data_IF_161582468953
#
_entry.id   IF_161582468953
#
_cell.length_a   1.000
_cell.length_b   1.000
_cell.length_c   1.000
_cell.angle_alpha   90.00
_cell.angle_beta   90.00
_cell.angle_gamma   90.00
#
_symmetry.space_group_name_H-M   'P 1'
#
loop_
_entity.id
_entity.type
_entity.pdbx_description
1 polymer ?
#
# COMPACT_ATOMS: atom_id res chain seq x y z
N UNK A 1 18.69 -17.82 -17.33
CA UNK A 1 17.54 -16.96 -16.59
C UNK A 1 18.80 -15.60 -16.18
N UNK A 2 18.05 -14.30 -16.88
CA UNK A 2 18.57 -13.80 -16.04
C UNK A 2 18.74 -13.16 -14.75
N UNK A 3 19.68 -12.61 -13.63
CA UNK A 3 19.19 -12.31 -12.58
C UNK A 3 18.18 -11.08 -12.19
N UNK A 4 17.23 -11.18 -11.63
CA UNK A 4 16.35 -10.30 -11.59
C UNK A 4 16.34 -9.32 -9.61
N UNK A 5 16.34 -8.15 -10.34
CA UNK A 5 16.07 -7.68 -8.55
C UNK A 5 14.83 -7.43 -8.73
N UNK A 6 14.14 -7.30 -7.50
CA UNK A 6 12.97 -7.10 -7.24
C UNK A 6 13.10 -5.81 -6.27
N UNK A 7 12.32 -4.78 -6.88
CA UNK A 7 12.15 -3.40 -6.44
C UNK A 7 10.95 -2.85 -5.90
N UNK A 8 10.29 -2.65 -4.55
CA UNK A 8 9.30 -1.81 -4.13
C UNK A 8 9.81 -0.85 -3.39
N UNK A 9 8.68 0.06 -2.84
CA UNK A 9 8.83 1.18 -2.44
C UNK A 9 8.12 1.16 -0.59
N UNK A 10 8.46 2.01 0.16
CA UNK A 10 8.28 1.45 1.23
C UNK A 10 6.65 2.08 1.73
N UNK A 11 5.78 1.91 0.68
CA UNK A 11 4.56 2.00 0.73
C UNK A 11 3.61 0.60 1.05
N UNK A 12 4.05 -0.07 0.16
CA UNK A 12 4.31 -1.60 0.41
C UNK A 12 4.45 -1.92 2.01
N UNK A 13 4.31 -1.37 2.65
CA UNK A 13 4.83 -1.84 3.76
C UNK A 13 5.32 -3.06 4.51
N UNK A 14 7.00 -3.18 3.50
CA UNK A 14 7.36 -4.17 4.06
C UNK A 14 8.69 -3.41 4.63
N UNK A 15 9.85 -3.71 5.83
CA UNK A 15 10.48 -2.97 6.17
C UNK A 15 11.88 -3.21 5.75
N UNK A 16 12.66 -2.36 5.78
CA UNK A 16 13.55 -2.18 5.44
C UNK A 16 15.04 -4.05 6.18
N UNK A 17 14.60 -4.23 7.43
CA UNK A 17 14.64 -5.84 8.31
C UNK A 17 14.26 -6.85 6.88
N UNK A 18 12.91 -6.64 6.86
CA UNK A 18 12.09 -7.57 6.07
C UNK A 18 12.33 -7.77 4.72
N UNK A 19 12.94 -6.88 3.98
CA UNK A 19 13.14 -6.73 2.69
C UNK A 19 14.37 -7.28 2.27
N UNK A 20 15.08 -7.10 3.68
CA UNK A 20 16.82 -8.19 3.15
C UNK A 20 16.71 -9.53 3.29
N UNK A 21 15.17 -10.25 4.31
CA UNK A 21 15.23 -11.66 4.14
C UNK A 21 14.37 -12.32 3.49
N UNK A 22 13.85 -11.30 2.58
CA UNK A 22 12.98 -11.75 0.80
C UNK A 22 13.87 -11.35 -0.13
N UNK A 23 15.36 -10.56 -0.18
CA UNK A 23 16.23 -10.97 -0.66
C UNK A 23 15.58 -9.71 -1.80
N UNK A 24 14.94 -8.75 -1.59
CA UNK A 24 14.64 -7.47 -2.24
C UNK A 24 15.35 -6.25 -2.01
N UNK A 25 14.61 -5.52 -2.43
CA UNK A 25 15.14 -3.73 -2.78
C UNK A 25 14.36 -3.03 -2.20
N UNK A 26 14.16 -1.81 -1.04
CA UNK A 26 13.12 -0.84 -1.17
C UNK A 26 13.89 0.58 -1.23
N UNK A 27 12.49 1.38 -2.08
CA UNK A 27 13.24 2.72 -2.33
C UNK A 27 12.21 3.78 -1.43
N UNK A 28 12.88 4.10 -0.55
CA UNK A 28 12.17 4.64 0.87
C UNK A 28 11.69 5.52 0.43
N UNK A 29 10.17 5.99 0.67
CA UNK A 29 9.12 7.04 0.55
C UNK A 29 9.61 8.57 1.66
N UNK A 30 9.85 9.33 0.79
CA UNK A 30 10.38 10.76 2.04
C UNK A 30 9.27 11.65 2.43
N UNK A 31 9.01 12.02 3.40
CA UNK A 31 8.57 12.23 4.06
C UNK A 31 9.64 13.91 4.76
N UNK A 32 8.34 14.78 5.48
CA UNK A 32 8.70 16.00 6.32
C UNK A 32 7.66 16.27 7.24
N UNK A 33 8.49 16.63 7.97
CA UNK A 33 8.19 17.02 9.58
C UNK A 33 8.39 18.42 9.81
N UNK A 34 7.46 19.44 10.14
CA UNK A 34 8.18 20.72 10.22
C UNK A 34 9.66 21.55 9.42
N UNK A 35 9.40 20.67 8.15
CA UNK A 35 10.00 21.02 6.73
C UNK A 35 11.59 20.00 6.99
N UNK A 36 11.54 19.42 8.09
CA UNK A 36 13.02 18.37 7.75
C UNK A 36 12.20 16.51 7.46
N UNK A 37 13.13 16.53 6.42
CA UNK A 37 13.29 15.31 5.95
C UNK A 37 13.26 14.24 7.03
N UNK A 38 12.64 12.83 6.58
CA UNK A 38 12.56 11.43 7.00
C UNK A 38 12.63 10.97 5.77
N UNK A 39 12.65 9.41 6.35
CA UNK A 39 12.32 8.13 5.94
C UNK A 39 12.61 6.86 6.73
N UNK A 40 11.48 6.73 6.72
CA UNK A 40 10.94 4.95 7.85
C UNK A 40 11.73 4.48 7.72
N UNK A 41 12.08 3.78 9.48
CA UNK A 41 12.99 2.86 9.68
C UNK A 41 14.23 3.23 9.29
N UNK A 42 14.83 4.03 8.94
CA UNK A 42 16.19 4.84 8.64
C UNK A 42 16.29 5.91 9.45
N UNK A 43 15.32 7.35 9.74
CA UNK A 43 15.90 8.34 10.41
C UNK A 43 14.39 8.66 11.07
N UNK A 44 13.68 7.84 11.49
CA UNK A 44 12.37 7.59 12.18
C UNK A 44 11.82 6.64 11.99
N UNK A 45 11.21 6.84 13.88
CA UNK A 45 10.88 5.24 13.64
C UNK A 45 8.98 5.74 14.09
N UNK A 46 8.11 4.38 13.80
CA UNK A 46 7.07 4.73 13.77
C UNK A 46 6.23 5.18 15.10
N UNK A 47 6.87 5.13 16.71
CA UNK A 47 6.58 5.76 17.19
C UNK A 47 6.59 6.99 17.70
N UNK A 48 8.06 7.43 17.28
CA UNK A 48 8.07 8.92 17.36
C UNK A 48 7.81 9.80 16.57
N UNK A 49 7.21 8.84 14.63
CA UNK A 49 6.49 9.82 14.11
C UNK A 49 4.96 9.99 14.46
N UNK A 50 4.04 9.36 14.97
CA UNK A 50 2.93 9.26 15.77
C UNK A 50 2.90 10.48 16.87
N UNK A 51 3.98 10.39 17.48
CA UNK A 51 4.13 11.05 18.41
C UNK A 51 4.58 12.53 17.96
N UNK A 52 5.20 13.25 17.28
CA UNK A 52 5.11 14.73 16.53
C UNK A 52 3.88 14.78 15.94
N UNK A 53 3.41 13.65 15.27
CA UNK A 53 1.95 13.90 14.90
C UNK A 53 0.83 14.36 16.14
N UNK A 54 0.96 13.66 17.02
CA UNK A 54 -0.23 14.59 18.21
C UNK A 54 0.42 15.57 18.56
N UNK A 55 1.57 15.80 18.43
CA UNK A 55 2.01 17.53 19.18
C UNK A 55 1.53 18.44 17.84
N UNK A 56 0.66 17.96 16.74
CA UNK A 56 0.13 18.83 15.70
C UNK A 56 1.15 19.72 14.75
N UNK A 57 2.03 18.66 14.74
CA UNK A 57 3.39 19.10 13.58
C UNK A 57 2.95 19.01 12.36
N UNK A 58 3.51 19.63 11.19
CA UNK A 58 3.48 20.14 9.79
C UNK A 58 3.70 19.11 8.88
N UNK A 59 3.11 18.21 8.29
CA UNK A 59 3.68 16.92 7.63
C UNK A 59 3.07 17.01 6.45
N UNK A 60 4.21 16.81 5.28
CA UNK A 60 4.00 16.82 3.71
C UNK A 60 4.64 15.01 3.55
N UNK A 61 4.41 15.11 2.51
CA UNK A 61 5.51 13.79 1.73
C UNK A 61 5.67 14.46 0.41
N UNK A 62 6.19 13.76 -0.20
CA UNK A 62 7.10 13.88 -1.71
C UNK A 62 7.65 12.76 -2.28
N UNK A 63 7.69 11.98 -3.51
CA UNK A 63 8.10 11.11 -4.16
C UNK A 63 9.62 11.33 -4.01
N UNK A 64 10.23 10.19 -4.25
CA UNK A 64 11.72 9.88 -3.99
C UNK A 64 12.45 11.08 -5.43
N UNK A 65 13.59 11.57 -4.93
CA UNK A 65 13.82 12.28 -6.44
C UNK A 65 14.64 11.42 -8.02
N UNK A 66 14.71 11.82 -8.31
CA UNK A 66 15.03 11.15 -9.87
C UNK A 66 16.23 11.04 -9.57
N UNK A 67 17.01 11.50 -8.83
CA UNK A 67 18.52 11.01 -8.48
C UNK A 67 18.53 9.90 -8.07
N UNK A 68 17.96 9.59 -6.72
CA UNK A 68 17.99 8.36 -5.92
C UNK A 68 17.63 7.59 -6.40
N UNK A 69 16.22 7.35 -7.26
CA UNK A 69 15.96 6.51 -7.94
C UNK A 69 17.08 5.82 -8.71
N UNK A 70 17.42 6.86 -9.74
CA UNK A 70 18.44 6.56 -10.63
C UNK A 70 19.78 5.71 -10.18
N UNK A 71 20.38 6.22 -9.50
CA UNK A 71 21.66 6.05 -8.18
C UNK A 71 21.49 4.53 -7.05
N UNK A 72 20.20 3.95 -7.17
CA UNK A 72 19.81 2.54 -7.10
C UNK A 72 19.53 1.66 -8.31
N UNK A 73 19.01 1.48 -8.65
CA UNK A 73 19.06 1.20 -10.08
C UNK A 73 20.18 0.71 -11.00
N UNK A 74 21.13 1.85 -11.31
CA UNK A 74 22.48 1.83 -11.64
C UNK A 74 23.37 0.98 -10.68
N UNK A 75 23.15 1.03 -9.24
CA UNK A 75 23.38 0.42 -8.25
C UNK A 75 23.46 -1.46 -8.15
N UNK A 76 21.69 -1.59 -8.51
CA UNK A 76 21.49 -2.69 -9.20
C UNK A 76 21.72 -3.54 -9.92
N UNK A 77 22.03 -2.84 -11.18
CA UNK A 77 22.20 -3.38 -12.32
C UNK A 77 23.46 -3.54 -12.42
N UNK A 78 24.44 -3.43 -11.50
CA UNK A 78 26.04 -4.09 -11.01
C UNK A 78 26.14 -5.80 -10.71
N UNK A 79 24.75 -5.80 -10.33
CA UNK A 79 24.66 -7.44 -9.73
C UNK A 79 23.39 -7.97 -10.38
N UNK A 80 22.70 -7.37 -10.73
CA UNK A 80 21.14 -7.90 -11.93
C UNK A 80 21.35 -7.47 -13.33
N UNK A 81 20.64 -8.39 -13.99
CA UNK A 81 20.77 -8.05 -15.42
C UNK A 81 19.21 -7.43 -15.79
N UNK A 82 18.27 -7.23 -14.44
CA UNK A 82 17.04 -6.72 -14.91
C UNK A 82 16.23 -6.01 -13.45
N UNK A 83 15.70 -5.15 -13.52
CA UNK A 83 14.81 -4.66 -12.57
C UNK A 83 13.18 -4.43 -12.74
N UNK A 84 12.78 -5.36 -11.27
CA UNK A 84 11.24 -5.27 -11.66
C UNK A 84 10.62 -3.69 -10.25
N UNK A 85 10.64 -2.93 -10.78
CA UNK A 85 10.25 -2.41 -9.89
C UNK A 85 8.54 -2.10 -9.63
N UNK A 86 7.86 -2.14 -8.31
CA UNK A 86 6.80 -2.15 -8.18
C UNK A 86 6.43 -1.13 -7.20
N UNK A 87 5.96 -0.14 -7.53
CA UNK A 87 5.29 1.22 -7.29
C UNK A 87 4.25 1.24 -6.24
N UNK A 88 3.96 2.11 -5.50
CA UNK A 88 2.75 2.59 -5.00
C UNK A 88 1.69 3.09 -6.38
N UNK A 89 0.52 2.83 -6.34
CA UNK A 89 -0.55 3.17 -7.84
C UNK A 89 -0.32 4.62 -8.23
N UNK A 90 -0.08 5.08 -9.54
CA UNK A 90 -0.03 6.37 -10.22
C UNK A 90 -0.96 7.36 -9.89
N UNK A 91 -2.30 6.88 -8.87
CA UNK A 91 -3.55 7.75 -8.93
C UNK A 91 -3.24 8.19 -7.74
N UNK A 92 -2.10 7.46 -6.60
CA UNK A 92 -1.87 8.40 -5.08
C UNK A 92 -0.61 8.83 -5.58
N UNK A 93 0.41 8.53 -6.01
CA UNK A 93 1.11 9.39 -6.05
C UNK A 93 1.73 9.57 -7.96
N UNK A 94 2.56 11.08 -7.83
CA UNK A 94 3.59 10.61 -9.42
C UNK A 94 4.62 9.84 -9.13
N UNK A 95 5.40 9.31 -8.18
CA UNK A 95 6.63 8.59 -8.42
C UNK A 95 6.03 7.60 -9.66
N UNK A 96 5.24 6.76 -9.39
CA UNK A 96 5.09 5.70 -10.43
C UNK A 96 5.20 6.17 -12.21
N UNK A 97 4.57 7.51 -12.29
CA UNK A 97 5.16 7.98 -13.61
C UNK A 97 6.51 8.79 -13.71
N UNK A 98 7.05 9.04 -12.66
CA UNK A 98 8.56 9.63 -12.94
C UNK A 98 9.14 8.36 -13.00
N UNK A 99 9.18 7.36 -12.75
CA UNK A 99 9.92 5.77 -12.40
C UNK A 99 9.89 5.83 -13.57
N UNK A 100 8.75 5.25 -14.77
CA UNK A 100 8.39 5.33 -15.68
C UNK A 100 9.08 5.58 -16.76
N UNK A 101 9.10 7.01 -16.48
CA UNK A 101 9.98 8.14 -17.36
C UNK A 101 11.24 7.97 -17.24
N UNK A 102 12.16 7.65 -16.06
CA UNK A 102 13.18 7.50 -16.00
C UNK A 102 13.62 5.56 -16.31
N UNK A 103 12.73 4.51 -16.70
CA UNK A 103 12.86 3.66 -16.70
C UNK A 103 13.49 3.67 -18.68
N UNK A 104 12.98 4.53 -19.04
CA UNK A 104 13.27 4.15 -20.40
C UNK A 104 14.90 5.25 -21.00
N UNK A 105 15.00 5.12 -20.03
CA UNK A 105 17.42 5.75 -19.98
C UNK A 105 17.55 4.25 -19.37
N UNK A 106 17.17 2.92 -19.25
CA UNK A 106 17.67 1.82 -19.28
C UNK A 106 17.85 0.83 -20.11
N UNK A 107 17.57 1.13 -21.22
CA UNK A 107 17.62 0.14 -22.17
C UNK A 107 16.98 -0.64 -22.24
N UNK A 108 15.63 -0.84 -21.95
CA UNK A 108 14.55 -2.08 -21.43
C UNK A 108 15.25 -2.95 -20.24
N UNK A 109 16.09 -2.41 -19.22
CA UNK A 109 16.32 -3.30 -17.99
C UNK A 109 15.70 -3.31 -17.06
N UNK A 110 15.09 -1.99 -16.82
CA UNK A 110 13.87 -1.86 -15.88
C UNK A 110 12.33 -2.17 -15.91
N UNK A 111 11.65 -2.41 -15.65
CA UNK A 111 10.31 -2.73 -16.01
C UNK A 111 9.62 -1.84 -14.33
N UNK A 112 8.76 -1.28 -14.61
CA UNK A 112 7.58 -0.23 -13.59
C UNK A 112 6.52 -1.00 -14.04
N UNK A 113 6.39 -1.53 -12.97
CA UNK A 113 4.62 -2.36 -12.83
C UNK A 113 3.63 -1.54 -12.26
N UNK A 114 2.69 -0.89 -12.81
CA UNK A 114 1.86 0.44 -12.44
C UNK A 114 0.39 -0.69 -12.36
N UNK A 115 0.58 -1.63 -11.05
CA UNK A 115 -0.50 -2.28 -10.66
C UNK A 115 -1.60 -1.64 -10.41
N UNK A 116 -1.62 0.05 -9.78
CA UNK A 116 -2.44 0.32 -8.91
C UNK A 116 -3.33 -0.58 -7.32
N UNK A 117 -2.04 -0.77 -6.64
CA UNK A 117 -2.19 -1.08 -5.59
C UNK A 117 -1.34 -0.57 -4.59
N UNK A 118 -1.53 -0.19 -3.29
CA UNK A 118 -0.67 0.40 -2.06
C UNK A 118 -0.89 -0.70 -0.67
N UNK A 119 0.26 -0.43 0.09
CA UNK A 119 -0.26 -1.16 1.16
C UNK A 119 -0.25 -2.60 1.40
N UNK A 120 -0.81 -3.52 2.21
CA UNK A 120 -1.13 -4.75 2.01
C UNK A 120 -1.06 -5.42 0.63
N UNK A 121 -1.76 -4.88 -0.06
CA UNK A 121 -2.22 -5.75 -1.90
C UNK A 121 -1.10 -5.10 -2.60
N UNK A 122 -0.04 -4.07 -2.34
CA UNK A 122 1.18 -3.66 -2.99
C UNK A 122 2.22 -4.51 -2.57
N UNK A 123 2.12 -5.08 -0.60
CA UNK A 123 3.37 -6.12 -0.79
C UNK A 123 2.68 -7.34 -1.10
N UNK A 124 1.71 -8.01 -1.58
CA UNK A 124 0.83 -8.91 -2.01
C UNK A 124 1.71 -9.09 -3.59
N UNK A 125 1.85 -8.10 -3.77
CA UNK A 125 1.94 -8.25 -5.74
C UNK A 125 3.87 -8.58 -5.65
N UNK A 126 4.65 -7.77 -4.35
CA UNK A 126 5.70 -8.45 -4.45
C UNK A 126 6.12 -9.66 -3.51
N UNK A 127 5.21 -10.24 -2.95
CA UNK A 127 5.56 -11.58 -2.47
C UNK A 127 5.01 -12.69 -4.05
N UNK A 128 3.97 -11.65 -4.88
CA UNK A 128 3.80 -12.96 -6.31
C UNK A 128 5.21 -12.86 -6.98
N UNK A 129 5.51 -11.21 -7.02
CA UNK A 129 6.80 -11.72 -7.84
C UNK A 129 7.87 -12.34 -7.80
N UNK A 130 7.92 -12.18 -6.38
CA UNK A 130 9.60 -13.40 -5.65
C UNK A 130 8.97 -14.72 -5.99
N UNK A 131 7.36 -15.33 -5.90
CA UNK A 131 7.17 -16.62 -5.93
C UNK A 131 7.70 -16.72 -7.45
N UNK A 132 6.91 -15.98 -8.67
CA UNK A 132 7.20 -16.12 -9.94
C UNK A 132 8.05 -16.09 -10.11
N UNK A 133 9.45 -15.49 -9.80
CA UNK A 133 10.69 -15.17 -10.32
C UNK A 133 11.40 -16.82 -9.68
N UNK A 134 11.08 -17.29 -8.53
CA UNK A 134 11.96 -18.97 -8.11
C UNK A 134 10.62 -19.64 -8.82
N UNK A 135 10.39 -19.38 -9.65
CA UNK A 135 9.49 -20.29 -10.50
C UNK A 135 9.98 -20.46 -11.96
N UNK A 136 11.16 -19.34 -12.11
CA UNK A 136 11.68 -19.01 -13.53
C UNK A 136 11.23 -18.32 -14.31
N UNK A 137 9.80 -17.36 -13.86
CA UNK A 137 9.55 -16.13 -15.17
C UNK A 137 10.43 -15.50 -15.36
N UNK A 138 10.18 -14.98 -16.49
CA UNK A 138 11.14 -13.95 -16.89
C UNK A 138 10.28 -12.14 -16.37
N UNK A 139 11.07 -11.67 -16.30
CA UNK A 139 10.41 -10.04 -16.15
C UNK A 139 9.79 -9.99 -16.62
N UNK A 140 9.54 -9.93 -18.13
CA UNK A 140 8.39 -9.12 -18.75
C UNK A 140 7.05 -10.20 -18.52
N UNK A 141 7.50 -11.87 -18.05
CA UNK A 141 5.95 -12.73 -17.96
C UNK A 141 5.55 -12.34 -16.73
N UNK A 142 6.33 -12.08 -15.74
CA UNK A 142 6.06 -11.32 -14.03
C UNK A 142 5.49 -10.03 -14.50
N UNK A 143 5.76 -9.03 -15.37
CA UNK A 143 4.90 -7.93 -14.90
C UNK A 143 3.95 -8.32 -15.82
N UNK A 144 3.98 -8.93 -16.99
CA UNK A 144 2.21 -9.06 -17.15
C UNK A 144 1.18 -9.59 -16.69
N UNK A 145 1.51 -10.79 -16.17
CA UNK A 145 1.10 -11.19 -14.35
C UNK A 145 0.43 -10.35 -13.92
N UNK A 146 1.09 -9.14 -13.36
CA UNK A 146 1.07 -8.56 -12.19
C UNK A 146 -0.06 -6.99 -12.59
N UNK A 147 0.15 -7.19 -14.13
CA UNK A 147 -0.57 -5.91 -14.86
C UNK A 147 -2.10 -6.20 -15.25
N UNK A 148 -2.58 -7.42 -15.69
CA UNK A 148 -3.34 -8.25 -15.33
C UNK A 148 -3.96 -8.79 -14.46
N UNK A 149 -3.63 -8.68 -12.92
CA UNK A 149 -4.03 -8.70 -12.19
C UNK A 149 -4.70 -7.34 -11.28
N UNK A 150 -4.04 -6.36 -11.57
CA UNK A 150 -4.20 -4.92 -11.44
C UNK A 150 -5.66 -4.32 -10.75
N UNK A 151 -6.94 -4.80 -10.86
CA UNK A 151 -7.70 -4.30 -10.33
C UNK A 151 -8.80 -5.84 -9.78
N UNK A 152 -7.61 -6.93 -9.64
CA UNK A 152 -8.08 -8.34 -8.56
C UNK A 152 -7.38 -7.68 -7.60
N UNK A 153 -7.96 -6.78 -6.80
CA UNK A 153 -8.15 -6.52 -5.18
C UNK A 153 -9.09 -5.56 -4.61
N UNK A 154 -9.29 -5.63 -3.04
CA UNK A 154 -9.93 -4.52 -2.99
C UNK A 154 -9.77 -3.94 -1.98
N UNK A 155 -9.66 -2.91 -1.38
CA UNK A 155 -9.39 -2.33 0.28
C UNK A 155 -10.60 -1.40 0.90
N UNK A 156 -10.96 -1.71 1.96
CA UNK A 156 -11.91 -0.90 2.56
C UNK A 156 -11.31 -0.53 3.77
N UNK A 157 -11.20 0.92 3.46
CA UNK A 157 -10.77 1.89 5.16
C UNK A 157 -11.52 2.99 5.37
N UNK A 158 -11.57 2.76 6.97
CA UNK A 158 -12.21 3.71 7.64
C UNK A 158 -11.21 4.24 8.74
N UNK A 159 -11.35 6.30 8.44
CA UNK A 159 -10.16 7.00 8.95
C UNK A 159 -10.98 7.42 9.75
N UNK A 160 -10.45 8.01 11.42
CA UNK A 160 -10.88 8.43 12.38
C UNK A 160 -11.28 9.94 11.86
N UNK A 161 -10.75 10.53 11.20
CA UNK A 161 -10.67 11.61 10.32
C UNK A 161 -10.38 12.06 8.76
N UNK A 162 -11.20 12.49 8.09
CA UNK A 162 -10.65 13.41 6.98
C UNK A 162 -10.24 14.13 6.20
N UNK A 163 -9.13 14.97 7.79
CA UNK A 163 -8.51 15.96 8.01
C UNK A 163 -7.08 16.21 7.25
N UNK A 164 -6.41 15.00 7.30
CA UNK A 164 -4.99 14.46 6.65
C UNK A 164 -5.66 14.33 5.07
N UNK A 165 -6.36 13.45 4.88
CA UNK A 165 -6.69 12.59 3.30
C UNK A 165 -6.99 14.28 2.69
N UNK A 166 -7.86 15.25 3.11
CA UNK A 166 -8.21 16.79 2.69
C UNK A 166 -6.99 17.17 2.37
N UNK A 167 -6.02 17.67 3.26
CA UNK A 167 -4.84 18.26 3.10
C UNK A 167 -4.16 17.62 1.98
N UNK A 168 -3.80 16.71 1.82
CA UNK A 168 -2.76 15.75 1.35
C UNK A 168 -3.54 15.50 -0.18
N UNK A 169 -4.82 15.96 -0.47
CA UNK A 169 -5.23 16.04 -1.95
C UNK A 169 -5.55 14.69 -2.43
N UNK A 170 -5.30 13.27 -1.27
CA UNK A 170 -5.21 11.85 -2.06
C UNK A 170 -6.59 11.21 -1.90
N UNK A 171 -7.69 11.65 -1.96
CA UNK A 171 -9.58 11.60 -1.84
C UNK A 171 -9.94 12.04 -3.01
N UNK A 172 -11.11 11.36 -3.48
CA UNK A 172 -11.83 12.00 -4.48
C UNK A 172 -12.71 12.94 -3.99
N UNK A 173 -12.99 13.90 -4.70
CA UNK A 173 -13.65 15.22 -4.73
C UNK A 173 -15.07 14.35 -4.15
N UNK A 174 -15.75 13.04 -4.32
CA UNK A 174 -17.16 12.50 -3.77
C UNK A 174 -16.41 12.24 -2.48
N UNK A 175 -15.37 11.81 -2.02
CA UNK A 175 -15.49 11.39 -1.17
C UNK A 175 -14.39 12.28 0.14
N UNK A 176 -13.83 13.39 0.00
CA UNK A 176 -13.77 15.03 -0.12
C UNK A 176 -15.48 15.76 0.66
N UNK A 177 -16.06 15.29 -0.23
CA UNK A 177 -17.57 16.06 0.16
C UNK A 177 -18.22 15.25 1.66
N UNK A 178 -17.25 14.30 2.10
CA UNK A 178 -18.26 13.23 3.19
C UNK A 178 -17.67 14.87 4.54
N UNK A 179 -18.54 15.19 4.78
CA UNK A 179 -18.75 16.58 5.96
C UNK A 179 -18.16 15.95 7.26
N UNK A 180 -17.63 16.92 7.87
CA UNK A 180 -17.13 16.70 9.17
C UNK A 180 -18.44 16.83 10.12
N UNK A 181 -19.38 15.91 10.57
CA UNK A 181 -20.39 15.47 11.08
C UNK A 181 -19.76 14.73 12.14
N UNK A 182 -20.35 15.23 13.81
CA UNK A 182 -19.87 14.95 14.73
C UNK A 182 -20.34 13.03 14.42
N UNK A 183 -19.42 11.99 15.32
CA UNK A 183 -19.38 10.73 15.00
C UNK A 183 -19.45 10.15 14.09
N UNK A 184 -19.31 10.76 12.75
CA UNK A 184 -19.29 10.08 10.88
C UNK A 184 -18.30 9.57 10.94
N UNK A 185 -18.03 8.06 10.83
CA UNK A 185 -16.92 7.38 9.98
C UNK A 185 -16.95 7.32 8.82
N UNK A 186 -16.42 7.64 8.24
CA UNK A 186 -16.19 7.59 6.70
C UNK A 186 -16.13 6.45 5.80
N UNK A 187 -15.97 5.69 5.12
CA UNK A 187 -15.95 4.19 4.93
C UNK A 187 -15.39 4.40 3.49
N UNK A 188 -14.00 4.40 3.31
CA UNK A 188 -13.71 4.59 1.81
C UNK A 188 -13.13 3.44 1.51
N UNK A 189 -13.01 3.33 -0.11
CA UNK A 189 -12.78 2.05 -1.05
C UNK A 189 -11.43 2.62 -1.77
N UNK A 190 -10.70 1.51 -2.12
CA UNK A 190 -9.70 1.18 -3.33
C UNK A 190 -10.47 0.10 -3.91
N UNK A 191 -10.83 0.49 -5.28
CA UNK A 191 -10.93 -0.76 -6.22
C UNK A 191 -10.89 0.03 -7.80
N UNK A 192 -9.10 -0.10 -7.42
CA UNK A 192 -8.34 1.14 -8.83
C UNK A 192 -7.57 1.65 -8.36
N UNK A 193 -7.16 3.08 -8.97
CA UNK A 193 -5.87 3.68 -8.49
C UNK A 193 -6.35 4.53 -7.38
N UNK A 194 -7.65 4.83 -6.74
CA UNK A 194 -7.48 6.19 -5.92
C UNK A 194 -8.30 5.93 -4.62
N UNK A 195 -8.03 6.60 -4.15
CA UNK A 195 -9.15 6.10 -2.70
C UNK A 195 -10.69 7.19 -2.62
N UNK A 196 -11.45 6.05 -3.10
CA UNK A 196 -12.69 7.25 -3.34
C UNK A 196 -13.93 6.43 -1.57
N UNK A 197 -14.74 7.36 -2.14
CA UNK A 197 -16.34 7.12 -0.90
C UNK A 197 -16.74 5.78 -1.23
N UNK A 198 -17.05 4.89 -0.32
CA UNK A 198 -17.90 3.81 -0.20
C UNK A 198 -19.34 4.00 0.72
N UNK A 199 -19.32 4.54 1.76
CA UNK A 199 -20.21 4.42 2.59
C UNK A 199 -20.27 5.33 3.97
N UNK A 200 -21.09 6.07 4.48
CA UNK A 200 -21.17 6.64 6.09
C UNK A 200 -21.43 5.84 6.86
N UNK A 201 -20.76 5.89 8.38
CA UNK A 201 -21.37 5.07 9.24
C UNK A 201 -21.31 5.90 10.38
N UNK A 202 -22.10 5.25 11.25
CA UNK A 202 -21.81 6.22 12.38
C UNK A 202 -21.54 5.75 13.36
N UNK A 203 -19.91 6.12 14.08
CA UNK A 203 -19.29 5.51 15.01
C UNK A 203 -18.73 4.19 14.23
N UNK A 204 -17.56 3.62 14.96
CA UNK A 204 -16.59 2.33 14.89
C UNK A 204 -17.47 1.30 14.37
N UNK A 205 -18.27 0.91 15.83
CA UNK A 205 -19.28 -0.62 15.11
C UNK A 205 -19.44 -0.72 13.74
N UNK A 206 -20.49 1.04 13.69
CA UNK A 206 -21.21 0.28 12.20
C UNK A 206 -20.39 0.68 11.07
N UNK A 207 -19.10 1.31 11.45
CA UNK A 207 -17.65 1.38 10.13
C UNK A 207 -17.43 -0.12 10.23
N UNK A 208 -16.77 -0.75 11.00
CA UNK A 208 -16.06 -1.99 10.73
C UNK A 208 -17.36 -3.21 10.35
N UNK A 209 -18.41 -3.05 10.68
CA UNK A 209 -19.42 -4.11 10.56
C UNK A 209 -19.54 -3.85 8.64
N UNK A 210 -19.30 -2.13 8.12
CA UNK A 210 -19.87 -2.24 7.00
C UNK A 210 -18.68 -2.56 6.08
N UNK A 211 -17.28 -2.74 6.78
CA UNK A 211 -16.43 -2.98 5.76
C UNK A 211 -15.96 -4.52 5.53
N UNK A 212 -16.53 -5.28 6.98
CA UNK A 212 -16.96 -6.89 7.02
C UNK A 212 -18.10 -7.20 5.78
N UNK A 213 -19.03 -6.14 5.84
CA UNK A 213 -20.27 -6.72 4.85
C UNK A 213 -19.93 -6.25 3.49
N UNK A 214 -18.77 -5.18 3.24
CA UNK A 214 -18.56 -4.94 1.67
C UNK A 214 -17.69 -6.08 1.70
N UNK A 215 -16.03 -6.95 2.23
CA UNK A 215 -15.83 -7.53 1.65
C UNK A 215 -16.19 -9.19 1.33
N UNK A 216 -17.31 -9.38 2.57
CA UNK A 216 -18.25 -10.53 2.66
C UNK A 216 -18.76 -10.39 1.15
N UNK A 217 -19.32 -9.29 0.74
CA UNK A 217 -19.76 -9.41 -0.96
C UNK A 217 -18.86 -9.59 -1.57
N UNK A 218 -17.44 -8.86 -1.92
CA UNK A 218 -16.88 -9.05 -2.97
C UNK A 218 -16.72 -10.73 -2.75
N UNK A 219 -15.81 -11.27 -1.82
CA UNK A 219 -15.88 -12.77 -1.65
C UNK A 219 -16.67 -13.29 -2.40
N UNK A 220 -18.01 -13.03 -2.42
CA UNK A 220 -19.37 -13.86 -2.84
C UNK A 220 -19.89 -13.69 -3.70
N UNK A 221 -19.57 -12.20 -4.74
CA UNK A 221 -19.89 -11.90 -6.19
C UNK A 221 -18.54 -11.76 -7.08
N UNK A 222 -17.82 -11.01 -6.36
CA UNK A 222 -16.29 -10.85 -7.29
C UNK A 222 -15.21 -11.40 -7.40
N UNK A 223 -15.18 -12.01 -6.94
CA UNK A 223 -14.09 -13.11 -6.41
C UNK A 223 -14.78 -14.82 -6.18
N UNK A 224 -16.26 -14.77 -6.70
CA UNK A 224 -16.70 -15.83 -6.57
C UNK A 224 -16.23 -17.21 -7.49
N UNK A 225 -15.67 -17.85 -6.45
CA UNK A 225 -14.69 -19.21 -6.77
C UNK A 225 -13.27 -18.98 -6.91
N UNK A 226 -12.87 -17.55 -6.99
CA UNK A 226 -11.78 -17.80 -6.80
C UNK A 226 -10.90 -17.70 -4.97
N UNK A 227 -9.17 -18.08 -5.22
CA UNK A 227 -8.66 -17.84 -3.72
C UNK A 227 -8.12 -16.41 -3.91
N UNK A 228 -8.53 -16.33 -2.33
CA UNK A 228 -7.83 -14.66 -2.06
C UNK A 228 -6.78 -14.92 -0.89
N UNK A 229 -5.85 -14.03 -0.75
CA UNK A 229 -5.37 -13.62 0.27
C UNK A 229 -5.88 -12.41 1.13
N UNK A 230 -6.39 -12.70 2.40
CA UNK A 230 -6.59 -12.15 3.34
C UNK A 230 -6.51 -10.83 4.03
N UNK A 231 -6.12 -9.61 3.64
CA UNK A 231 -4.77 -8.90 4.47
C UNK A 231 -6.10 -7.71 5.16
N UNK A 232 -4.99 -7.09 6.27
CA UNK A 232 -5.77 -5.97 6.99
C UNK A 232 -4.69 -5.08 7.17
N UNK A 233 -5.01 -3.86 7.25
CA UNK A 233 -3.61 -2.39 7.86
C UNK A 233 -4.56 -1.53 8.70
N UNK A 234 -3.62 -1.09 9.24
CA UNK A 234 -3.81 -0.08 10.52
C UNK A 234 -3.16 1.18 10.51
N UNK A 235 -3.28 2.39 11.40
CA UNK A 235 -2.99 3.24 11.94
C UNK A 235 -3.08 3.63 13.52
N UNK A 236 -4.49 2.27 14.19
CA UNK A 236 -4.33 2.58 15.15
C UNK A 236 -3.45 1.80 16.38
N UNK A 237 -3.67 1.84 18.00
CA UNK A 237 -3.00 1.09 18.83
C UNK A 237 -2.93 0.01 18.27
N UNK A 238 -1.91 -1.48 18.60
CA UNK A 238 -1.34 -2.52 18.53
C UNK A 238 -2.64 -3.21 18.97
N UNK A 239 -3.18 -2.71 20.41
CA UNK A 239 -3.88 -3.20 21.40
C UNK A 239 -5.27 -3.41 20.39
N UNK A 240 -6.42 -2.07 19.45
CA UNK A 240 -7.08 -1.72 18.75
C UNK A 240 -7.25 -2.53 17.40
N UNK A 241 -5.56 -2.49 16.53
CA UNK A 241 -5.34 -3.36 15.40
C UNK A 241 -5.81 -5.29 15.77
N UNK A 242 -4.99 -5.55 16.75
CA UNK A 242 -5.61 -7.25 17.22
C UNK A 242 -6.57 -7.46 17.51
N UNK A 243 -7.81 -6.25 18.17
CA UNK A 243 -9.09 -6.21 18.38
C UNK A 243 -9.85 -6.67 17.03
N UNK A 244 -9.33 -5.59 15.49
CA UNK A 244 -9.26 -5.52 14.61
C UNK A 244 -9.68 -6.92 14.03
N UNK A 245 -8.31 -7.58 13.85
CA UNK A 245 -7.82 -8.55 12.98
C UNK A 245 -8.83 -9.70 14.00
N UNK A 246 -9.06 -10.05 15.10
CA UNK A 246 -9.97 -11.14 15.89
C UNK A 246 -11.74 -10.70 15.54
N UNK A 247 -11.94 -9.83 14.88
CA UNK A 247 -13.12 -9.46 14.40
C UNK A 247 -13.39 -9.89 12.81
N UNK A 248 -12.03 -9.87 12.10
CA UNK A 248 -11.99 -10.05 10.54
C UNK A 248 -11.91 -11.47 10.68
N UNK A 249 -10.85 -12.32 11.71
CA UNK A 249 -10.77 -13.72 11.81
C UNK A 249 -12.28 -14.75 11.85
N UNK A 250 -13.05 -14.00 12.88
CA UNK A 250 -14.61 -14.33 13.26
C UNK A 250 -15.51 -13.94 12.11
N UNK A 251 -15.59 -13.45 11.37
CA UNK A 251 -16.44 -12.99 10.06
C UNK A 251 -15.67 -14.02 8.91
N UNK A 252 -14.67 -14.36 8.97
CA UNK A 252 -13.94 -14.77 7.53
C UNK A 252 -13.33 -16.05 8.17
N UNK A 253 -13.43 -17.51 8.88
CA UNK A 253 -12.97 -18.95 8.90
C UNK A 253 -12.54 -19.40 8.15
N UNK A 254 -11.20 -19.57 8.71
CA UNK A 254 -10.23 -20.38 7.44
C UNK A 254 -9.56 -19.50 6.70
N UNK A 255 -9.50 -18.35 6.52
CA UNK A 255 -8.73 -17.23 6.18
C UNK A 255 -7.77 -16.94 7.20
N UNK A 256 -5.96 -16.84 6.84
CA UNK A 256 -4.96 -16.43 7.35
C UNK A 256 -5.25 -14.77 7.00
N UNK A 257 -4.99 -14.01 8.29
CA UNK A 257 -5.16 -12.76 7.89
C UNK A 257 -3.48 -12.05 8.18
N UNK A 258 -3.12 -11.85 6.96
CA UNK A 258 -2.10 -11.06 7.20
C UNK A 258 -2.15 -9.35 7.90
N UNK A 259 -1.56 -9.11 8.73
CA UNK A 259 -1.60 -7.61 9.46
C UNK A 259 -0.67 -7.10 9.08
N UNK A 260 -0.65 -5.75 8.81
CA UNK A 260 0.78 -4.49 8.69
C UNK A 260 0.10 -3.14 8.93
N UNK A 261 1.06 -2.57 9.80
CA UNK A 261 0.81 -1.16 10.15
C UNK A 261 1.15 -0.47 8.66
N UNK A 262 0.37 1.10 8.31
CA UNK A 262 0.54 1.15 7.51
C UNK A 262 1.89 2.33 7.47
N UNK A 263 2.92 2.37 6.11
CA UNK A 263 3.88 2.71 6.21
C UNK A 263 4.02 4.43 6.42
N UNK A 264 4.82 5.38 7.16
CA UNK A 264 4.95 6.50 7.85
C UNK A 264 3.96 7.78 6.66
N UNK A 265 4.45 7.03 4.84
CA UNK A 265 4.11 8.09 3.80
C UNK A 265 2.92 8.07 3.77
N UNK A 266 2.30 6.60 3.67
CA UNK A 266 1.00 6.66 4.02
C UNK A 266 -0.04 6.87 4.95
N UNK A 267 0.95 6.92 6.50
CA UNK A 267 -0.21 7.73 7.44
C UNK A 267 -0.04 9.12 7.69
N UNK A 268 0.95 9.90 6.78
CA UNK A 268 1.00 11.24 6.39
C UNK A 268 -0.58 11.83 5.92
N UNK A 269 -1.03 11.05 5.22
CA UNK A 269 -1.93 11.25 4.72
C UNK A 269 -3.41 10.24 5.30
N UNK A 270 -3.42 9.44 5.90
CA UNK A 270 -4.21 8.75 6.44
C UNK A 270 -4.49 9.53 7.72
N UNK A 271 -3.81 9.57 8.69
CA UNK A 271 -3.85 9.74 10.30
C UNK A 271 -3.99 8.38 11.28
N UNK A 272 -3.81 9.07 12.26
CA UNK A 272 -4.00 7.82 13.18
C UNK A 272 -5.33 7.59 13.43
N UNK A 273 -5.33 6.21 13.75
CA UNK A 273 -6.54 5.59 14.78
C UNK A 273 -7.01 4.81 13.06
N UNK A 274 -6.61 4.89 11.73
CA UNK A 274 -7.23 4.02 10.76
C UNK A 274 -7.49 2.65 11.07
N UNK A 275 -8.13 1.73 10.07
CA UNK A 275 -8.07 0.08 10.10
C UNK A 275 -8.82 0.17 8.34
N UNK A 276 -8.30 -0.77 8.16
CA UNK A 276 -8.52 -1.33 6.78
C UNK A 276 -8.52 -2.86 6.58
N UNK A 277 -9.63 -3.57 5.90
CA UNK A 277 -9.27 -5.06 5.41
C UNK A 277 -9.16 -4.63 4.46
N UNK A 278 -8.43 -5.59 3.36
CA UNK A 278 -8.30 -5.23 1.76
C UNK A 278 -8.26 -7.32 1.54
N UNK A 279 -8.78 -7.70 0.14
CA UNK A 279 -8.25 -8.98 -0.44
C UNK A 279 -7.54 -8.61 -1.78
N UNK A 280 -6.87 -9.95 -1.94
CA UNK A 280 -6.29 -9.42 -3.22
C UNK A 280 -6.57 -11.46 -3.93
N UNK A 281 -6.47 -11.49 -5.22
CA UNK A 281 -6.67 -12.75 -5.84
C UNK A 281 -5.39 -13.66 -6.06
N UNK A 282 -5.34 -14.80 -5.37
CA UNK A 282 -4.19 -15.36 -5.48
C UNK A 282 -3.89 -15.87 -7.52
N UNK A 283 -2.71 -15.60 -7.90
CA UNK A 283 -2.01 -15.53 -8.81
C UNK A 283 -1.89 -17.36 -8.91
N UNK A 284 -2.67 -17.61 -10.07
CA UNK A 284 -2.71 -19.27 -10.65
C UNK A 284 -1.47 -19.64 -11.21
N UNK A 285 -0.13 -19.72 -11.11
CA UNK A 285 1.13 -20.48 -11.57
C UNK A 285 0.88 -21.48 -12.20
#
# INVERSE_FOLDING_TARGET
>A
MGKVAIVTDSNSGITQEESKKLGIHILPMPFYINGELFYEDITLSQEEFYKKLAEDAEISTSQPSPGDVMDLWEGLLKKYDEILYIPMSSGLSSSCDTAMGLAMEFEGKVHVVNNQRISVTQRQSVLDAIEMAEKGMSVQEIEEVLMREKLESSIYVTVDTLKYLKKGGRITPAAAAIGTVLNLKPVLQIQGDKLDAFSKARGWKSAKKTMLDAMEKDLKERFAGEEVHLEAAYTCSVEEAQEWKAEIEARFPGYEIVMNPLSLSVSCHIGPGARAIACSRKIKL
#
